data_IF_851529456289
#
_entry.id   IF_851529456289
#
_cell.length_a   1.000
_cell.length_b   1.000
_cell.length_c   1.000
_cell.angle_alpha   90.00
_cell.angle_beta   90.00
_cell.angle_gamma   90.00
#
_symmetry.space_group_name_H-M   'P 1'
#
loop_
_entity.id
_entity.type
_entity.pdbx_description
1 polymer ?
#
# COMPACT_ATOMS: atom_id res chain seq x y z
N UNK A 1 -7.71 -18.41 -11.83
CA UNK A 1 -7.55 -17.90 -12.21
C UNK A 1 -7.09 -18.17 -12.33
N UNK A 2 -6.35 -18.35 -11.85
CA UNK A 2 -6.69 -17.93 -11.98
C UNK A 2 -5.74 -18.28 -11.88
N UNK A 3 -5.32 -17.80 -11.66
CA UNK A 3 -5.84 -17.76 -12.00
C UNK A 3 -4.75 -18.15 -11.85
N UNK A 4 -4.63 -17.61 -11.74
CA UNK A 4 -3.98 -17.70 -12.35
C UNK A 4 -3.30 -17.48 -12.14
N UNK A 5 -3.69 -17.27 -11.77
CA UNK A 5 -3.47 -17.11 -12.30
C UNK A 5 -2.95 -17.08 -12.99
N UNK A 6 -2.66 -17.09 -13.05
CA UNK A 6 -2.41 -17.00 -13.10
C UNK A 6 -1.98 -16.88 -13.69
N UNK A 7 -2.04 -17.19 -13.82
CA UNK A 7 -2.03 -17.10 -14.17
C UNK A 7 -1.97 -17.44 -14.40
N UNK A 8 -1.64 -17.32 -14.67
CA UNK A 8 -1.42 -17.41 -15.38
C UNK A 8 -1.16 -17.83 -15.63
N UNK A 9 -1.75 -18.23 -16.37
CA UNK A 9 -1.81 -18.45 -17.01
C UNK A 9 -1.41 -18.40 -18.02
N UNK A 10 -1.62 -18.46 -17.95
CA UNK A 10 -1.99 -19.09 -19.01
C UNK A 10 -2.26 -18.74 -20.09
N UNK A 11 -2.94 -18.45 -20.35
CA UNK A 11 -3.29 -18.45 -21.21
C UNK A 11 -3.69 -18.55 -21.38
N UNK A 12 -4.23 -18.41 -22.23
CA UNK A 12 -3.97 -18.15 -22.64
C UNK A 12 -4.97 -18.01 -23.33
N UNK A 13 -4.74 -17.27 -23.65
CA UNK A 13 -5.30 -16.66 -23.76
C UNK A 13 -5.95 -16.42 -25.03
N UNK A 14 -5.32 -16.86 -25.45
CA UNK A 14 -5.77 -16.11 -26.11
C UNK A 14 -5.60 -14.53 -26.00
N UNK A 15 -5.16 -14.43 -26.86
CA UNK A 15 -4.79 -12.95 -26.41
C UNK A 15 -5.60 -12.20 -25.92
N UNK A 16 -6.05 -12.22 -25.27
CA UNK A 16 -6.26 -11.93 -24.88
C UNK A 16 -5.85 -11.19 -23.80
N UNK A 17 -6.00 -11.38 -23.65
CA UNK A 17 -5.97 -10.50 -22.94
C UNK A 17 -5.08 -11.37 -21.77
N UNK A 18 -4.40 -11.20 -21.39
CA UNK A 18 -3.80 -11.72 -20.46
C UNK A 18 -2.53 -10.71 -19.96
N UNK A 19 -2.21 -10.64 -20.96
CA UNK A 19 -0.87 -9.78 -20.93
C UNK A 19 -1.25 -7.94 -19.86
N UNK A 20 -1.96 -7.56 -19.95
CA UNK A 20 -2.08 -6.64 -18.63
C UNK A 20 -1.88 -6.75 -17.37
N UNK A 21 -1.57 -8.29 -16.98
CA UNK A 21 -1.61 -8.23 -15.73
C UNK A 21 0.12 -8.00 -15.73
N UNK A 22 0.82 -7.89 -16.73
CA UNK A 22 2.51 -7.76 -17.24
C UNK A 22 2.70 -6.27 -16.59
N UNK A 23 1.47 -5.05 -17.33
CA UNK A 23 1.36 -3.62 -17.93
C UNK A 23 1.14 -3.05 -15.87
N UNK A 24 0.40 -3.95 -15.20
CA UNK A 24 0.18 -3.87 -14.02
C UNK A 24 1.00 -3.68 -13.12
N UNK A 25 1.94 -4.31 -13.72
CA UNK A 25 3.03 -4.58 -12.71
C UNK A 25 4.11 -3.52 -11.96
N UNK A 26 4.70 -2.84 -13.75
CA UNK A 26 5.24 -1.79 -14.15
C UNK A 26 4.13 -0.30 -13.70
N UNK A 27 3.17 -0.40 -13.41
CA UNK A 27 2.23 1.15 -13.16
C UNK A 27 2.48 1.31 -12.11
N UNK A 28 2.26 2.69 -11.90
CA UNK A 28 2.20 3.87 -11.18
C UNK A 28 1.64 4.69 -10.83
N UNK A 29 0.61 5.29 -10.35
CA UNK A 29 -0.44 5.85 -9.94
C UNK A 29 -0.86 6.34 -8.88
N UNK A 30 -0.53 8.10 -9.53
CA UNK A 30 -0.58 9.13 -8.38
C UNK A 30 -1.65 8.97 -7.79
N UNK A 31 -1.56 8.65 -6.05
CA UNK A 31 -2.97 9.08 -5.34
C UNK A 31 -3.52 10.80 -5.48
N UNK A 32 -4.72 10.81 -5.46
CA UNK A 32 -5.44 12.21 -5.03
C UNK A 32 -5.63 12.01 -3.29
N UNK A 33 -4.61 13.28 -3.26
CA UNK A 33 -4.80 13.49 -1.98
C UNK A 33 -6.32 13.71 -0.52
N UNK A 34 -6.93 13.97 -1.43
CA UNK A 34 -8.74 14.21 -1.09
C UNK A 34 -9.30 13.57 -1.59
N UNK A 35 -10.03 11.95 -1.29
CA UNK A 35 -10.61 11.40 -1.65
C UNK A 35 -10.47 9.98 -2.81
N UNK A 36 -10.70 9.41 -3.73
CA UNK A 36 -10.48 7.89 -4.09
C UNK A 36 -9.62 7.62 -5.38
N UNK A 37 -8.96 6.96 -5.73
CA UNK A 37 -8.17 6.62 -6.77
C UNK A 37 -8.43 5.15 -6.68
N UNK A 38 -8.48 4.71 -7.83
CA UNK A 38 -8.30 3.76 -8.57
C UNK A 38 -7.34 2.86 -9.26
N UNK A 39 -6.74 1.43 -8.48
CA UNK A 39 -5.50 0.94 -8.95
C UNK A 39 -5.96 0.01 -9.18
N UNK A 40 -6.35 -0.42 -10.10
CA UNK A 40 -7.12 -2.17 -10.83
C UNK A 40 -7.88 -2.76 -10.07
N UNK A 41 -7.60 -3.62 -8.89
CA UNK A 41 -9.16 -3.78 -8.08
C UNK A 41 -8.87 -3.22 -6.75
N UNK A 42 -8.02 -2.72 -6.56
CA UNK A 42 -8.24 -1.80 -5.37
C UNK A 42 -8.62 -0.35 -5.62
N UNK A 43 -9.59 -0.04 -4.02
CA UNK A 43 -10.03 1.41 -4.22
C UNK A 43 -9.44 1.87 -2.97
N UNK A 44 -8.13 3.04 -3.30
CA UNK A 44 -8.04 3.67 -2.17
C UNK A 44 -8.73 5.15 -1.95
N UNK A 45 -8.41 5.06 -0.19
CA UNK A 45 -9.23 6.17 -0.14
C UNK A 45 -8.52 6.95 0.84
N UNK A 46 -8.49 8.66 0.73
CA UNK A 46 -7.47 9.66 1.57
C UNK A 46 -8.24 10.53 2.09
N UNK A 47 -7.69 10.52 3.04
CA UNK A 47 -8.79 12.03 4.08
C UNK A 47 -7.73 12.51 4.66
N UNK A 48 -7.60 13.84 4.95
CA UNK A 48 -6.97 14.39 6.02
C UNK A 48 -7.46 14.69 6.97
N UNK A 49 -7.02 14.88 8.18
CA UNK A 49 -7.74 14.47 9.84
C UNK A 49 -6.97 15.59 10.68
N UNK A 50 -7.66 16.28 11.34
CA UNK A 50 -6.76 16.99 12.62
C UNK A 50 -6.32 15.80 14.16
N UNK A 51 -5.06 16.02 14.48
CA UNK A 51 -5.00 14.73 15.03
C UNK A 51 -5.08 15.59 16.33
N UNK A 52 -6.68 15.13 16.64
CA UNK A 52 -6.61 15.10 18.51
C UNK A 52 -6.75 14.03 18.81
N UNK A 53 -6.94 13.71 20.77
CA UNK A 53 -7.22 12.73 21.17
C UNK A 53 -7.87 11.88 20.75
N UNK A 54 -9.65 12.32 20.72
CA UNK A 54 -10.44 11.48 20.19
C UNK A 54 -10.07 11.01 19.02
N UNK A 55 -9.92 11.42 18.15
CA UNK A 55 -9.44 10.98 16.92
C UNK A 55 -8.07 9.72 17.08
N UNK A 56 -7.33 10.13 17.66
CA UNK A 56 -6.62 8.97 17.55
C UNK A 56 -6.71 7.69 18.63
N UNK A 57 -7.81 8.19 19.77
CA UNK A 57 -8.39 6.64 20.15
C UNK A 57 -8.96 6.33 20.26
N UNK A 58 -9.79 6.64 18.84
CA UNK A 58 -11.04 6.19 18.21
C UNK A 58 -10.05 5.33 16.70
N UNK A 59 -9.16 5.76 16.49
CA UNK A 59 -8.04 4.79 15.63
C UNK A 59 -7.67 3.76 15.82
N UNK A 60 -7.02 3.60 17.14
CA UNK A 60 -6.38 2.68 18.38
C UNK A 60 -7.69 1.50 18.19
N UNK A 61 -8.93 2.24 18.24
CA UNK A 61 -9.71 1.06 18.66
C UNK A 61 -10.52 0.42 17.29
N UNK A 62 -10.45 0.97 16.15
CA UNK A 62 -10.76 0.47 14.66
C UNK A 62 -9.80 0.06 14.24
N UNK A 63 -8.67 -0.08 14.71
CA UNK A 63 -7.35 -0.21 13.49
C UNK A 63 -7.97 -1.41 12.75
N UNK A 64 -7.63 -2.10 11.61
CA UNK A 64 -7.05 -2.93 10.69
C UNK A 64 -5.99 -3.27 9.65
N UNK A 65 -5.87 -3.69 9.43
CA UNK A 65 -4.86 -3.86 7.99
C UNK A 65 -4.63 -2.88 6.39
N UNK A 66 -6.26 -2.56 6.79
CA UNK A 66 -6.26 -1.86 5.42
C UNK A 66 -6.51 -0.26 5.76
N UNK A 67 -6.60 0.22 6.97
CA UNK A 67 -6.32 1.21 7.08
C UNK A 67 -5.43 1.87 7.94
N UNK A 68 -4.94 3.19 7.48
CA UNK A 68 -3.29 3.77 8.37
C UNK A 68 -3.16 5.09 8.09
N UNK A 69 -2.76 5.20 9.32
CA UNK A 69 -2.80 7.02 9.29
C UNK A 69 -1.42 6.90 9.83
N UNK A 70 -0.86 8.57 8.97
CA UNK A 70 0.13 9.03 8.69
C UNK A 70 0.70 10.79 9.08
N UNK A 71 1.56 10.63 9.54
CA UNK A 71 1.97 12.11 9.96
C UNK A 71 2.50 12.87 9.12
N UNK A 72 0.78 14.04 8.16
CA UNK A 72 0.70 14.20 7.58
C UNK A 72 2.09 15.35 6.89
N UNK A 73 2.48 15.85 7.92
CA UNK A 73 3.92 17.02 7.86
C UNK A 73 5.30 15.79 7.42
N UNK A 74 5.25 14.83 7.61
CA UNK A 74 6.28 13.83 7.51
C UNK A 74 6.28 13.24 5.54
N UNK A 75 5.17 13.79 5.15
CA UNK A 75 4.89 13.04 3.69
C UNK A 75 5.21 14.39 2.75
N UNK A 76 6.25 13.69 1.46
CA UNK A 76 6.68 14.88 0.37
C UNK A 76 5.76 14.83 -0.70
N UNK A 77 4.22 14.93 -0.57
CA UNK A 77 4.10 14.82 -2.44
C UNK A 77 4.81 14.70 -3.59
N UNK A 78 4.69 14.34 -4.41
CA UNK A 78 3.40 13.49 -4.60
C UNK A 78 3.03 12.03 -4.16
N UNK A 79 1.61 11.84 -4.02
CA UNK A 79 2.10 10.20 -3.50
C UNK A 79 1.79 8.84 -4.87
N UNK A 80 2.03 8.13 -4.31
CA UNK A 80 1.99 7.00 -5.50
C UNK A 80 1.67 5.55 -4.72
N UNK A 81 1.08 4.54 -5.39
CA UNK A 81 0.43 3.78 -5.50
C UNK A 81 1.09 2.48 -6.59
N UNK A 82 1.93 1.36 -6.41
CA UNK A 82 2.14 0.89 -7.66
C UNK A 82 2.39 -0.80 -6.52
N UNK A 83 3.06 -2.08 -7.38
CA UNK A 83 3.52 -2.97 -7.17
C UNK A 83 4.86 -2.65 -6.98
N UNK A 84 5.46 -3.63 -6.14
CA UNK A 84 6.72 -3.98 -5.49
C UNK A 84 7.53 -3.87 -6.97
N UNK A 85 8.92 -3.42 -6.23
CA UNK A 85 9.96 -3.68 -7.31
C UNK A 85 10.85 -4.11 -6.68
N UNK A 86 11.85 -5.31 -6.99
CA UNK A 86 13.27 -5.73 -6.78
C UNK A 86 14.24 -4.67 -5.93
N UNK A 87 14.60 -4.68 -4.91
CA UNK A 87 15.95 -4.12 -4.44
C UNK A 87 15.35 -2.88 -3.46
N UNK A 88 14.04 -3.01 -3.56
CA UNK A 88 13.13 -1.67 -2.80
C UNK A 88 14.37 -1.64 -1.27
N UNK A 89 13.65 -0.79 -0.38
CA UNK A 89 14.27 -0.47 1.12
C UNK A 89 13.46 0.26 1.70
N UNK A 90 12.50 0.57 2.85
CA UNK A 90 12.48 1.20 3.84
C UNK A 90 12.29 0.83 4.98
N UNK A 91 12.52 2.00 6.24
CA UNK A 91 12.08 1.82 7.49
C UNK A 91 11.47 1.31 7.95
N UNK A 92 11.25 0.15 8.46
CA UNK A 92 9.54 -0.62 9.01
C UNK A 92 9.47 0.12 10.40
N UNK A 93 8.21 0.37 10.75
CA UNK A 93 7.98 0.99 11.88
C UNK A 93 8.21 0.18 12.84
N UNK A 94 8.84 0.93 14.07
CA UNK A 94 9.50 0.04 15.12
C UNK A 94 10.78 -0.24 15.05
N UNK A 95 11.68 -0.01 14.00
CA UNK A 95 13.00 -0.07 13.39
C UNK A 95 13.35 1.19 13.25
N UNK A 96 14.89 1.09 13.27
CA UNK A 96 15.79 3.04 12.89
C UNK A 96 16.62 2.55 12.09
N UNK A 97 16.55 1.70 10.82
CA UNK A 97 17.81 1.21 9.86
C UNK A 97 16.56 0.99 8.62
N UNK A 98 17.20 1.24 7.15
CA UNK A 98 16.97 0.71 6.62
C UNK A 98 16.85 -0.79 6.38
N UNK A 99 15.73 -1.35 5.73
CA UNK A 99 16.23 -2.87 5.41
C UNK A 99 15.24 -3.27 3.79
N UNK A 100 15.90 -4.05 3.08
CA UNK A 100 15.21 -3.99 2.19
C UNK A 100 13.95 -5.06 2.35
N UNK A 101 12.66 -4.40 1.25
CA UNK A 101 11.76 -4.91 1.39
C UNK A 101 11.46 -6.50 1.38
N UNK A 102 12.11 -6.72 0.49
CA UNK A 102 12.07 -8.31 0.29
C UNK A 102 13.21 -9.33 1.79
N UNK A 103 13.68 -8.99 2.36
CA UNK A 103 14.24 -9.17 3.08
C UNK A 103 13.65 -9.05 5.11
N UNK A 104 12.74 -7.98 4.53
CA UNK A 104 11.73 -7.56 5.70
C UNK A 104 10.73 -8.97 5.55
N UNK A 105 10.08 -8.98 4.43
CA UNK A 105 8.99 -10.11 4.28
C UNK A 105 9.58 -11.47 4.26
N UNK A 106 10.77 -11.81 4.15
CA UNK A 106 10.61 -13.12 4.83
C UNK A 106 11.01 -12.99 5.92
N UNK A 107 12.11 -12.07 6.97
CA UNK A 107 11.88 -12.29 8.13
C UNK A 107 10.02 -11.91 8.89
N UNK A 108 9.54 -11.84 8.31
CA UNK A 108 8.19 -11.97 9.06
C UNK A 108 7.40 -12.62 8.53
N UNK A 109 7.99 -13.42 7.74
CA UNK A 109 7.62 -14.81 7.01
C UNK A 109 5.98 -14.71 6.29
N UNK A 110 6.11 -13.48 5.50
CA UNK A 110 5.01 -13.56 4.74
C UNK A 110 4.79 -14.38 3.14
N UNK A 111 3.14 -15.11 3.14
CA UNK A 111 3.38 -16.01 2.68
C UNK A 111 3.84 -15.13 0.82
N UNK A 112 4.17 -16.31 0.30
CA UNK A 112 4.38 -15.89 -1.45
C UNK A 112 2.79 -15.19 -2.38
N UNK A 113 1.65 -16.04 -1.94
CA UNK A 113 0.86 -15.01 -2.45
C UNK A 113 0.71 -14.25 -2.08
N UNK A 114 0.57 -13.64 -0.47
CA UNK A 114 0.67 -12.58 -0.27
C UNK A 114 1.52 -10.71 -0.54
N UNK A 115 2.78 -11.57 -1.14
CA UNK A 115 4.08 -11.13 -1.32
C UNK A 115 3.29 -10.59 -2.77
N UNK A 116 2.80 -11.11 -3.85
CA UNK A 116 2.37 -11.27 -5.33
C UNK A 116 1.16 -10.02 -5.05
N UNK A 117 0.95 -9.74 -4.29
CA UNK A 117 -0.15 -8.79 -4.21
C UNK A 117 0.04 -7.56 -3.55
N UNK A 118 1.11 -7.10 -2.90
CA UNK A 118 1.63 -6.38 -2.00
C UNK A 118 1.46 -4.92 -2.92
N UNK A 119 1.49 -3.75 -2.44
CA UNK A 119 0.78 -2.93 -2.80
C UNK A 119 2.28 -2.16 -2.09
N UNK A 120 2.79 -0.96 -2.77
CA UNK A 120 3.65 0.02 -2.24
C UNK A 120 2.99 1.22 -2.31
N UNK A 121 3.17 2.13 -1.19
CA UNK A 121 2.42 3.28 -1.84
C UNK A 121 3.81 4.35 -1.24
N UNK A 122 4.02 5.60 -2.18
CA UNK A 122 5.46 5.72 -1.99
C UNK A 122 5.01 7.53 -1.57
N UNK A 123 6.05 7.98 -1.13
CA UNK A 123 5.62 9.40 -1.64
C UNK A 123 7.13 9.86 -2.58
N UNK A 124 7.31 10.89 -2.67
CA UNK A 124 8.57 11.80 -3.80
C UNK A 124 9.97 11.44 -3.43
N UNK A 125 10.09 10.73 -1.91
CA UNK A 125 11.78 10.83 -1.21
C UNK A 125 11.43 8.91 -0.45
N UNK A 126 10.22 8.26 -0.65
CA UNK A 126 10.71 7.19 0.39
C UNK A 126 9.25 6.52 -0.13
N UNK A 127 9.37 5.30 0.79
CA UNK A 127 8.27 4.34 0.88
C UNK A 127 7.63 4.41 2.14
N UNK A 128 6.52 5.05 2.35
CA UNK A 128 5.67 4.93 3.56
C UNK A 128 4.35 4.28 3.91
N UNK A 129 4.63 2.76 2.65
CA UNK A 129 3.44 1.86 3.13
C UNK A 129 3.44 0.23 2.58
N UNK A 130 4.02 -0.27 3.30
CA UNK A 130 3.88 -2.08 2.34
C UNK A 130 2.74 -2.45 2.60
N UNK A 131 1.88 -2.32 2.08
CA UNK A 131 0.53 -2.49 2.57
C UNK A 131 0.01 -4.87 2.32
N UNK A 132 -0.01 -5.22 2.87
CA UNK A 132 -1.29 -4.49 4.12
C UNK A 132 -0.42 -4.96 5.59
N UNK A 133 1.33 -5.30 5.01
CA UNK A 133 2.65 -5.68 5.95
C UNK A 133 2.14 -4.38 7.58
N UNK A 134 2.81 -3.66 6.79
CA UNK A 134 3.95 -2.74 7.78
C UNK A 134 3.71 -1.54 6.60
N UNK A 135 3.63 -0.01 7.53
CA UNK A 135 4.13 0.95 7.18
C UNK A 135 5.58 1.48 8.10
N UNK A 136 5.65 2.67 7.29
CA UNK A 136 7.07 3.55 7.28
C UNK A 136 7.48 3.91 8.87
N UNK A 137 8.35 3.96 9.34
CA UNK A 137 8.97 4.70 10.85
C UNK A 137 8.71 5.88 10.65
N UNK A 138 9.14 6.37 9.17
CA UNK A 138 9.27 8.06 8.92
C UNK A 138 8.19 8.44 8.82
N UNK A 139 7.18 7.79 8.33
CA UNK A 139 6.18 8.77 8.41
C UNK A 139 5.17 8.37 9.45
N UNK A 140 5.30 7.76 10.82
CA UNK A 140 4.48 7.44 11.44
C UNK A 140 3.81 8.80 12.45
N UNK A 141 2.19 8.98 12.30
CA UNK A 141 1.77 9.68 13.85
C UNK A 141 2.99 9.14 15.03
N UNK A 142 3.05 10.66 15.64
CA UNK A 142 3.48 10.80 17.24
C UNK A 142 2.98 11.76 17.93
N UNK A 143 3.31 11.94 19.04
CA UNK A 143 2.46 13.17 20.09
C UNK A 143 2.65 14.48 19.25
N UNK A 144 3.39 15.00 18.40
CA UNK A 144 3.76 15.86 17.92
C UNK A 144 3.29 15.73 16.50
N UNK A 145 2.26 14.75 16.11
CA UNK A 145 1.70 15.27 14.44
C UNK A 145 0.09 16.17 14.78
N UNK A 146 0.53 16.83 13.41
CA UNK A 146 -0.84 18.11 13.72
C UNK A 146 -1.79 17.69 12.95
N UNK A 147 -1.44 17.32 11.54
CA UNK A 147 -2.55 16.58 10.90
C UNK A 147 -1.96 15.52 10.28
N UNK A 148 -2.70 14.54 10.41
CA UNK A 148 -3.22 13.30 10.03
C UNK A 148 -3.51 12.81 8.39
N UNK A 149 -3.29 11.95 7.06
CA UNK A 149 -3.40 11.61 6.63
C UNK A 149 -3.73 10.01 6.41
N UNK A 150 -4.92 9.80 6.19
CA UNK A 150 -5.76 8.68 6.55
C UNK A 150 -5.38 7.96 5.40
N UNK A 151 -4.95 6.61 5.10
CA UNK A 151 -5.17 6.44 3.80
C UNK A 151 -5.78 4.52 4.17
N UNK A 152 -7.18 4.51 3.02
CA UNK A 152 -7.64 3.43 3.58
C UNK A 152 -7.48 2.21 1.86
N UNK A 153 -6.87 1.14 1.72
CA UNK A 153 -7.22 0.39 0.64
C UNK A 153 -8.13 -0.73 0.85
N UNK A 154 -8.79 -0.85 0.15
CA UNK A 154 -9.84 -2.24 -0.38
C UNK A 154 -9.62 -2.69 -1.12
N UNK A 155 -9.47 -4.25 -1.04
CA UNK A 155 -9.40 -4.95 -1.99
C UNK A 155 -10.89 -5.45 -2.63
N UNK A 156 -11.55 -4.82 -4.08
CA UNK A 156 -12.31 -4.40 -4.48
C UNK A 156 -12.25 -6.06 -5.57
N UNK A 157 -12.17 -6.99 -5.56
CA UNK A 157 -12.40 -8.47 -6.71
C UNK A 157 -13.44 -7.73 -7.67
N UNK A 158 -13.02 -8.29 -8.68
CA UNK A 158 -14.38 -8.02 -9.83
C UNK A 158 -15.40 -9.04 -9.43
N UNK A 159 -16.22 -8.46 -10.22
CA UNK A 159 -17.29 -9.29 -10.05
C UNK A 159 -17.85 -10.20 -11.26
N UNK A 160 -17.50 -11.92 -10.63
CA UNK A 160 -18.39 -12.71 -12.27
C UNK A 160 -19.59 -11.86 -12.64
N UNK A 161 -19.83 -12.50 -13.55
CA UNK A 161 -20.94 -11.87 -14.27
C UNK A 161 -21.75 -12.50 -14.94
#
# INVERSE_FOLDING_TARGET
MLPRSPVLRRESLGPEKKPHFVEQTDKSIRLEILGQTRFGRYLIETKILEADEDELDKFKAEKNNFIERFDFDKIKPPLFVRFRKPGERFVPLGLDKEKKVGKFLTAARVPQEVRQRLLIVADSKKIIWVWPIRISEQAKVTGGTRKILQLQITDMPMQAK
#
